data_IF_749425903098
#
_entry.id   IF_749425903098
#
_cell.length_a   1.000
_cell.length_b   1.000
_cell.length_c   1.000
_cell.angle_alpha   90.00
_cell.angle_beta   90.00
_cell.angle_gamma   90.00
#
_symmetry.space_group_name_H-M   'P 1'
#
loop_
_entity.id
_entity.type
_entity.pdbx_description
1 polymer ?
#
# COMPACT_ATOMS: atom_id res chain seq x y z
N UNK A 1 4.00 7.64 -22.95
CA UNK A 1 3.52 6.73 -23.35
C UNK A 1 3.67 5.41 -22.04
N UNK A 2 4.17 5.50 -20.96
CA UNK A 2 4.51 4.52 -19.87
C UNK A 2 3.50 4.82 -19.40
N UNK A 3 3.58 6.04 -18.37
CA UNK A 3 2.45 6.71 -17.13
C UNK A 3 1.30 6.65 -17.56
N UNK A 4 0.61 6.34 -18.97
CA UNK A 4 -0.76 6.20 -19.14
C UNK A 4 -0.98 4.73 -19.19
N UNK A 5 -0.56 3.46 -19.63
CA UNK A 5 0.25 2.12 -19.41
C UNK A 5 -0.11 2.03 -17.84
N UNK A 6 0.58 2.58 -16.88
CA UNK A 6 0.99 2.33 -15.32
C UNK A 6 -0.74 2.97 -14.95
N UNK A 7 -1.45 3.98 -14.89
CA UNK A 7 -2.55 4.69 -14.93
C UNK A 7 -3.44 3.24 -15.35
N UNK A 8 -4.21 2.99 -16.57
CA UNK A 8 -4.84 1.55 -16.68
C UNK A 8 -4.46 0.33 -16.00
N UNK A 9 -3.49 0.12 -15.91
CA UNK A 9 -3.01 -1.09 -14.97
C UNK A 9 -3.72 -0.62 -13.60
N UNK A 10 -3.57 0.15 -12.80
CA UNK A 10 -3.90 0.68 -11.49
C UNK A 10 -5.45 0.54 -11.37
N UNK A 11 -6.17 1.37 -12.50
CA UNK A 11 -7.68 1.62 -12.57
C UNK A 11 -7.69 -0.09 -12.74
N UNK A 12 -7.65 -1.02 -13.51
CA UNK A 12 -7.92 -2.36 -13.78
C UNK A 12 -7.67 -2.99 -11.99
N UNK A 13 -6.59 -3.09 -11.28
CA UNK A 13 -6.49 -3.09 -9.77
C UNK A 13 -7.44 -2.85 -9.44
N UNK A 14 -7.52 -1.63 -9.53
CA UNK A 14 -9.27 -0.95 -9.15
C UNK A 14 -10.05 -2.05 -8.86
N UNK A 15 -10.49 -2.03 -10.45
CA UNK A 15 -11.76 -2.53 -10.73
C UNK A 15 -11.56 -3.85 -10.17
N UNK A 16 -10.89 -4.79 -9.95
CA UNK A 16 -10.28 -6.24 -9.48
C UNK A 16 -10.71 -6.17 -8.11
N UNK A 17 -10.23 -5.02 -7.07
CA UNK A 17 -10.92 -4.83 -5.82
C UNK A 17 -12.56 -4.64 -5.51
N UNK A 18 -13.00 -3.74 -6.44
CA UNK A 18 -14.32 -3.51 -6.49
C UNK A 18 -15.03 -5.07 -7.42
N UNK A 19 -14.65 -5.66 -7.86
CA UNK A 19 -15.39 -6.87 -8.29
C UNK A 19 -15.47 -8.42 -7.14
N UNK A 20 -14.03 -7.89 -6.70
CA UNK A 20 -13.59 -9.42 -5.54
C UNK A 20 -14.87 -8.97 -4.26
N UNK A 21 -15.03 -7.17 -3.90
CA UNK A 21 -15.79 -7.15 -3.02
C UNK A 21 -15.05 -7.22 -1.52
N UNK A 22 -15.31 -6.66 -0.56
CA UNK A 22 -14.83 -6.74 1.13
C UNK A 22 -14.88 -8.05 1.61
N UNK A 23 -15.76 -9.07 0.96
CA UNK A 23 -15.64 -10.35 1.38
C UNK A 23 -14.91 -11.78 1.04
N UNK A 24 -14.74 -11.06 -0.44
CA UNK A 24 -13.15 -12.31 -0.76
C UNK A 24 -11.70 -11.62 -1.05
N UNK A 25 -11.59 -10.42 -0.20
CA UNK A 25 -10.24 -10.05 -1.00
C UNK A 25 -8.97 -10.46 0.03
N UNK A 26 -9.67 -11.78 1.01
CA UNK A 26 -8.88 -12.68 1.61
C UNK A 26 -8.07 -13.79 0.78
N UNK A 27 -8.83 -14.07 -0.75
CA UNK A 27 -8.38 -15.23 -1.20
C UNK A 27 -7.05 -14.67 -2.55
N UNK A 28 -7.57 -13.06 -2.39
CA UNK A 28 -6.32 -12.69 -3.57
C UNK A 28 -5.01 -12.70 -3.14
N UNK A 29 -4.49 -13.17 -3.79
CA UNK A 29 -2.63 -13.02 -3.89
C UNK A 29 -1.74 -12.22 -3.41
N UNK A 30 -0.97 -12.42 -2.41
CA UNK A 30 -0.14 -11.40 -1.66
C UNK A 30 0.15 -10.35 -3.48
N UNK A 31 0.42 -10.97 -4.24
CA UNK A 31 0.88 -9.88 -4.98
C UNK A 31 -0.08 -9.29 -6.16
N UNK A 32 -1.49 -10.02 -5.98
CA UNK A 32 -2.46 -9.02 -6.40
C UNK A 32 -2.58 -7.73 -5.19
N UNK A 33 -2.61 -7.87 -4.17
CA UNK A 33 -3.02 -7.31 -3.21
C UNK A 33 -1.79 -5.95 -3.49
N UNK A 34 -0.74 -6.16 -3.75
CA UNK A 34 0.37 -5.27 -3.59
C UNK A 34 0.03 -4.38 -5.20
N UNK A 35 -0.40 -5.22 -6.25
CA UNK A 35 -0.73 -3.57 -7.53
C UNK A 35 -2.15 -3.11 -6.85
N UNK A 36 -2.87 -3.60 -5.75
CA UNK A 36 -4.20 -2.65 -5.53
C UNK A 36 -3.47 -1.65 -4.70
N UNK A 37 -2.99 -1.87 -3.82
CA UNK A 37 -2.48 -1.02 -3.14
C UNK A 37 -1.03 0.15 -3.60
N UNK A 38 -0.44 -0.63 -4.41
CA UNK A 38 0.30 0.39 -5.76
C UNK A 38 -0.44 1.59 -6.16
N UNK A 39 -1.79 1.30 -6.87
CA UNK A 39 -2.66 1.68 -7.36
C UNK A 39 -3.38 2.59 -6.50
N UNK A 40 -3.86 2.34 -5.14
CA UNK A 40 -4.43 3.50 -4.14
C UNK A 40 -3.33 4.53 -3.85
N UNK A 41 -1.99 4.16 -3.23
CA UNK A 41 -0.82 5.14 -3.74
C UNK A 41 -1.01 6.15 -4.80
N UNK A 42 -1.11 5.84 -5.96
CA UNK A 42 -0.96 6.46 -7.04
C UNK A 42 -1.94 7.42 -7.19
N UNK A 43 -3.02 6.85 -7.03
CA UNK A 43 -4.56 7.81 -6.82
C UNK A 43 -4.76 8.72 -5.57
N UNK A 44 -3.82 8.40 -4.81
CA UNK A 44 -3.72 9.21 -3.11
C UNK A 44 -5.08 8.61 -2.95
N UNK A 45 -5.63 7.33 -2.52
CA UNK A 45 -6.73 7.21 -2.20
C UNK A 45 -6.79 6.26 -0.73
N UNK A 46 -6.47 7.38 0.05
CA UNK A 46 -5.97 6.66 1.18
C UNK A 46 -7.36 5.66 2.10
N UNK A 47 -8.55 5.87 1.86
CA UNK A 47 -9.33 5.21 2.74
C UNK A 47 -9.75 4.24 2.14
N UNK A 48 -9.38 3.73 0.81
CA UNK A 48 -9.95 2.55 0.27
C UNK A 48 -8.47 1.95 0.70
N UNK A 49 -6.79 2.46 0.54
CA UNK A 49 -6.00 1.82 1.42
C UNK A 49 -5.89 1.10 3.09
N UNK A 50 -6.74 2.37 3.45
CA UNK A 50 -7.34 1.56 4.96
C UNK A 50 -8.30 0.80 4.94
N UNK A 51 -8.89 0.81 4.33
CA UNK A 51 -9.82 -0.32 3.97
C UNK A 51 -9.48 -1.79 3.92
N UNK A 52 -8.42 -1.86 2.85
CA UNK A 52 -7.97 -2.78 2.29
C UNK A 52 -6.67 -3.27 3.50
N UNK A 53 -5.78 -2.94 4.15
CA UNK A 53 -4.81 -2.75 5.05
C UNK A 53 -6.00 -3.45 6.03
N UNK A 54 -6.86 -2.88 6.73
CA UNK A 54 -8.00 -3.74 8.10
C UNK A 54 -8.33 -5.10 7.44
N UNK A 55 -8.55 -5.13 6.10
CA UNK A 55 -9.31 -6.59 5.46
C UNK A 55 -7.87 -8.02 5.84
N UNK A 56 -6.96 -7.21 5.05
CA UNK A 56 -5.74 -7.99 4.67
C UNK A 56 -4.50 -8.21 6.18
N UNK A 57 -5.42 -7.96 7.44
CA UNK A 57 -3.98 -7.35 8.43
C UNK A 57 -3.31 -8.42 8.78
N UNK A 58 -3.96 -10.23 8.69
CA UNK A 58 -3.19 -11.21 8.92
C UNK A 58 -2.59 -11.27 7.85
N UNK A 59 -1.94 -11.11 6.45
CA UNK A 59 -1.28 -11.27 5.30
C UNK A 59 -0.18 -9.92 5.67
N UNK A 60 -0.62 -8.76 5.78
CA UNK A 60 0.35 -8.05 6.97
C UNK A 60 1.43 -8.15 7.64
N UNK A 61 1.00 -9.11 8.45
CA UNK A 61 2.38 -9.91 9.72
C UNK A 61 2.68 -10.83 9.07
N UNK A 62 2.69 -11.30 7.67
CA UNK A 62 3.14 -12.57 7.08
C UNK A 62 4.02 -12.49 5.87
N UNK A 63 3.53 -10.92 5.38
CA UNK A 63 4.13 -10.93 4.15
C UNK A 63 4.81 -9.59 4.03
N UNK A 64 6.36 -9.29 4.04
CA UNK A 64 7.10 -8.33 4.46
C UNK A 64 7.07 -7.47 2.93
N UNK A 65 6.58 -7.85 1.57
CA UNK A 65 6.41 -7.35 0.22
C UNK A 65 5.12 -6.57 0.62
N UNK A 66 4.10 -6.76 1.39
CA UNK A 66 2.48 -6.52 1.55
C UNK A 66 2.89 -5.57 2.50
N UNK A 67 3.63 -5.76 3.61
CA UNK A 67 3.83 -4.77 5.01
C UNK A 67 4.68 -3.62 3.65
N UNK A 68 5.54 -3.99 3.37
CA UNK A 68 6.17 -2.72 2.59
C UNK A 68 5.60 -1.61 1.31
N UNK A 69 4.56 -2.69 0.87
CA UNK A 69 3.56 -1.52 -0.41
C UNK A 69 2.48 -0.92 0.65
N UNK A 70 2.08 -1.34 1.74
CA UNK A 70 1.23 -0.73 2.78
C UNK A 70 1.83 0.67 3.20
N UNK A 71 3.12 0.62 3.83
CA UNK A 71 3.78 1.56 4.43
C UNK A 71 4.02 2.36 3.08
N UNK A 72 4.64 2.37 2.05
CA UNK A 72 4.29 3.20 0.69
C UNK A 72 3.58 3.82 0.53
N UNK A 73 2.12 2.90 0.12
CA UNK A 73 0.95 3.82 0.12
C UNK A 73 0.69 4.73 1.32
N UNK A 74 0.90 4.28 2.01
CA UNK A 74 0.57 5.58 3.26
C UNK A 74 1.28 6.69 3.29
N UNK A 75 2.91 6.80 3.40
CA UNK A 75 3.96 7.56 2.57
C UNK A 75 2.90 8.25 1.52
N UNK A 76 2.43 7.55 0.46
CA UNK A 76 2.26 8.43 -0.95
C UNK A 76 1.29 9.12 -0.20
N UNK A 77 0.54 8.82 0.68
CA UNK A 77 -1.17 9.07 0.98
C UNK A 77 -1.14 10.43 2.17
N UNK A 78 0.29 10.83 2.02
CA UNK A 78 0.64 11.56 3.55
C UNK A 78 -0.14 11.36 5.33
N UNK A 79 -0.48 10.21 4.89
CA UNK A 79 -0.49 9.40 6.62
C UNK A 79 0.69 8.60 7.03
N UNK A 80 1.58 9.83 6.84
CA UNK A 80 3.39 9.04 7.99
C UNK A 80 2.64 8.57 9.37
N UNK A 81 1.52 8.89 9.88
CA UNK A 81 1.81 8.36 11.61
C UNK A 81 1.29 6.93 11.26
N UNK A 82 0.48 6.50 10.19
CA UNK A 82 -0.18 5.19 10.15
C UNK A 82 1.12 4.14 9.26
N UNK A 83 1.59 5.03 8.86
CA UNK A 83 3.34 4.62 7.89
C UNK A 83 4.06 3.79 9.21
N UNK A 84 4.38 5.20 10.01
CA UNK A 84 5.63 4.69 11.33
C UNK A 84 5.27 4.06 12.06
N UNK A 85 3.89 3.76 12.37
CA UNK A 85 3.22 2.83 13.05
C UNK A 85 3.45 1.34 12.79
N UNK A 86 3.03 1.31 11.13
CA UNK A 86 3.38 -0.12 10.63
C UNK A 86 4.80 -0.20 10.36
N UNK A 87 5.64 0.86 10.36
CA UNK A 87 6.94 0.55 10.07
C UNK A 87 7.02 0.03 11.35
N UNK A 88 7.02 0.08 12.61
CA UNK A 88 7.19 0.35 13.94
C UNK A 88 6.99 -1.35 14.63
N UNK A 89 6.19 -1.91 13.50
CA UNK A 89 5.72 -3.47 14.22
C UNK A 89 6.06 -3.91 13.42
N UNK A 90 6.61 -3.73 12.04
CA UNK A 90 7.31 -4.53 11.36
C UNK A 90 8.18 -5.09 11.93
N UNK A 91 8.56 -6.54 11.93
CA UNK A 91 9.97 -7.63 12.27
C UNK A 91 11.31 -7.16 11.09
N UNK A 92 10.87 -7.42 10.48
CA UNK A 92 12.07 -7.86 9.28
C UNK A 92 12.27 -6.61 8.39
N UNK A 93 12.22 -5.39 8.57
CA UNK A 93 12.44 -3.91 7.88
C UNK A 93 13.71 -4.37 6.83
N UNK A 94 12.82 -4.04 5.13
CA UNK A 94 13.89 -3.86 4.38
C UNK A 94 13.97 -2.63 4.24
N UNK A 95 15.28 -2.45 3.44
CA UNK A 95 16.60 -1.28 3.09
C UNK A 95 15.10 0.00 2.38
N UNK A 96 14.80 -0.78 1.67
CA UNK A 96 13.52 0.00 1.22
C UNK A 96 12.37 0.88 2.14
N UNK A 97 12.29 -0.37 3.18
CA UNK A 97 11.36 0.61 3.90
C UNK A 97 11.83 1.76 4.41
N UNK A 98 13.27 1.77 5.34
CA UNK A 98 13.55 2.69 5.56
C UNK A 98 14.26 3.98 4.86
N UNK A 99 14.36 3.98 3.47
CA UNK A 99 14.11 4.74 2.52
C UNK A 99 13.22 5.76 2.06
N UNK A 100 11.98 5.02 2.26
CA UNK A 100 10.46 5.46 2.45
C UNK A 100 9.99 6.44 3.45
N UNK A 101 10.29 6.09 5.03
CA UNK A 101 10.46 6.52 6.23
C UNK A 101 11.18 7.97 5.47
N UNK A 102 12.54 8.04 5.89
CA UNK A 102 13.75 9.35 5.59
C UNK A 102 13.16 10.13 4.44
N UNK A 103 12.24 9.53 3.07
CA UNK A 103 12.18 10.45 2.52
C UNK A 103 10.91 11.66 2.72
N UNK A 104 10.12 10.43 3.34
CA UNK A 104 8.69 11.40 3.68
C UNK A 104 9.26 12.45 5.02
N UNK A 105 10.07 12.44 5.97
CA UNK A 105 10.16 13.20 6.78
C UNK A 105 11.00 14.47 6.60
N UNK A 106 11.63 14.43 5.14
CA UNK A 106 12.58 15.54 4.59
C UNK A 106 11.34 16.53 3.87
N UNK A 107 9.86 15.58 3.19
CA UNK A 107 9.46 16.43 2.30
C UNK A 107 8.46 17.49 3.09
N UNK A 108 8.76 17.12 4.66
CA UNK A 108 7.65 18.42 5.74
C UNK A 108 8.70 19.21 6.39
N UNK A 109 10.17 19.45 5.89
CA UNK A 109 10.89 20.48 6.44
C UNK A 109 10.57 22.02 5.34
N UNK A 110 9.78 22.27 4.29
CA UNK A 110 9.79 23.36 3.93
C UNK A 110 8.40 23.86 4.05
#
# INVERSE_FOLDING_TARGET
MKLLNDKKQFEKALAIFDQYGISNILTLSNFTITQVLKACAHMGDLQRGKVIHNLIASKTENDIYVSSTLIHMYVHCADIASAQSLFDSTKNKTPQMYGMMMKSNDSFKD
#
